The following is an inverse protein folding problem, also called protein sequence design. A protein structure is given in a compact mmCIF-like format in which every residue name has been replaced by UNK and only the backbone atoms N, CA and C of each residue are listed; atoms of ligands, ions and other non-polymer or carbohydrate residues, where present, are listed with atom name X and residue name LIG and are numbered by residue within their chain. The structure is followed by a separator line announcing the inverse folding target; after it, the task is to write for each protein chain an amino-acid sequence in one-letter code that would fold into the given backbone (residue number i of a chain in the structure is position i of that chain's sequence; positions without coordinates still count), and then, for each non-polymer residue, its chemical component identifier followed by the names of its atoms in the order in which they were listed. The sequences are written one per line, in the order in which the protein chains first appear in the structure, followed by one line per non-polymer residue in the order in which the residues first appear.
data_IF_697683762397
#
_entry.id   IF_697683762397
#
_cell.length_a   1.000
_cell.length_b   1.000
_cell.length_c   1.000
_cell.angle_alpha   90.00
_cell.angle_beta   90.00
_cell.angle_gamma   90.00
#
_symmetry.space_group_name_H-M   'P 1'
#
loop_
_entity.id
_entity.type
_entity.pdbx_description
1 polymer ?
#
# COMPACT_ATOMS: atom_id res chain seq x y z
N UNK A 1 6.54 -2.45 -8.03
CA UNK A 1 8.12 -2.07 -7.79
C UNK A 1 8.12 -0.83 -7.24
N UNK A 2 8.76 -1.25 -6.16
CA UNK A 2 9.08 0.27 -5.63
C UNK A 2 10.13 1.15 -6.30
N UNK A 3 9.25 1.70 -7.39
CA UNK A 3 10.24 2.96 -7.78
C UNK A 3 10.82 3.81 -6.75
N UNK A 4 10.16 4.48 -6.04
CA UNK A 4 10.56 5.32 -5.38
C UNK A 4 12.31 4.98 -4.23
N UNK A 5 11.88 3.47 -3.78
CA UNK A 5 12.91 3.06 -3.16
C UNK A 5 13.89 2.58 -4.10
N UNK A 6 13.50 2.04 -5.18
CA UNK A 6 14.78 2.13 -6.36
C UNK A 6 15.87 3.54 -6.51
N UNK A 7 15.20 3.99 -6.84
CA UNK A 7 15.72 5.54 -7.04
C UNK A 7 16.39 5.82 -5.49
N UNK A 8 16.00 6.06 -4.94
CA UNK A 8 16.66 5.97 -2.84
C UNK A 8 18.12 5.23 -2.88
N UNK A 9 17.82 3.75 -3.36
CA UNK A 9 19.07 3.01 -3.28
C UNK A 9 20.06 3.17 -4.34
N UNK A 10 19.53 3.82 -5.02
CA UNK A 10 20.70 4.20 -6.45
C UNK A 10 21.65 5.34 -5.64
N UNK A 11 21.24 6.15 -5.10
CA UNK A 11 22.19 6.96 -4.06
C UNK A 11 23.20 6.65 -2.97
N UNK A 12 23.21 4.86 -3.05
CA UNK A 12 24.17 4.07 -2.25
C UNK A 12 24.71 4.67 -0.71
N UNK A 13 23.02 4.95 -0.44
CA UNK A 13 22.85 5.21 1.13
C UNK A 13 22.28 4.15 2.03
N UNK A 14 22.81 3.63 2.93
CA UNK A 14 22.36 2.11 3.58
C UNK A 14 21.28 2.73 4.64
N UNK A 15 19.98 2.58 4.56
CA UNK A 15 19.13 2.94 5.85
C UNK A 15 18.40 1.54 5.98
N UNK A 16 17.80 1.65 7.01
CA UNK A 16 16.83 0.42 7.34
C UNK A 16 15.60 0.54 6.37
N UNK A 17 15.06 -0.71 6.70
CA UNK A 17 13.97 -0.80 5.54
C UNK A 17 12.44 0.31 5.85
N UNK A 18 12.86 0.69 7.12
CA UNK A 18 12.02 2.00 7.76
C UNK A 18 12.33 3.51 7.49
N UNK A 19 13.51 3.28 7.48
CA UNK A 19 13.68 4.68 7.60
C UNK A 19 14.18 4.73 5.60
N UNK A 20 14.34 4.04 4.48
CA UNK A 20 14.28 4.29 3.29
C UNK A 20 12.49 4.56 3.15
N UNK A 21 11.98 3.90 3.58
CA UNK A 21 10.35 4.25 3.91
C UNK A 21 9.77 5.37 3.66
N UNK A 22 10.43 5.95 5.04
CA UNK A 22 10.41 7.24 5.19
C UNK A 22 10.96 8.61 4.67
N UNK A 23 12.18 8.20 3.91
CA UNK A 23 12.90 8.90 3.42
C UNK A 23 12.08 9.29 1.71
N UNK A 24 11.59 8.06 1.62
CA UNK A 24 11.17 7.81 -0.20
C UNK A 24 9.90 8.55 -0.15
N UNK A 25 8.61 8.46 0.96
CA UNK A 25 7.78 9.23 0.99
C UNK A 25 7.71 10.60 1.26
N UNK A 26 8.82 10.98 2.26
CA UNK A 26 8.96 12.60 1.90
C UNK A 26 9.44 13.14 0.67
N UNK A 27 10.16 12.10 0.17
CA UNK A 27 10.44 12.74 -1.32
C UNK A 27 9.00 13.00 -1.98
N UNK A 28 8.48 11.99 -1.98
CA UNK A 28 7.01 11.75 -2.98
C UNK A 28 6.35 12.98 -2.54
N UNK A 29 6.10 13.68 -1.13
CA UNK A 29 5.68 14.87 -0.80
C UNK A 29 6.25 16.40 -1.69
N UNK A 30 7.77 16.03 -1.63
CA UNK A 30 8.08 17.06 -2.15
C UNK A 30 8.28 16.97 -3.62
N UNK A 31 8.16 16.31 -4.24
CA UNK A 31 7.95 16.41 -5.74
C UNK A 31 7.05 16.26 -6.34
N UNK A 32 5.49 16.10 -5.61
CA UNK A 32 4.11 16.71 -5.59
C UNK A 32 3.77 15.85 -6.91
N UNK A 33 3.96 14.91 -7.11
CA UNK A 33 2.67 13.90 -8.27
C UNK A 33 1.78 13.51 -8.36
N UNK A 34 0.71 14.05 -9.23
CA UNK A 34 -0.22 13.47 -9.05
C UNK A 34 -0.85 12.25 -8.90
N UNK A 35 -0.08 11.09 -9.28
CA UNK A 35 0.03 9.78 -9.22
C UNK A 35 0.89 9.26 -8.80
N UNK A 36 0.43 8.26 -7.54
CA UNK A 36 1.54 7.27 -6.73
C UNK A 36 1.34 6.34 -7.17
N UNK A 37 2.26 5.57 -7.08
CA UNK A 37 2.21 3.82 -7.13
C UNK A 37 2.93 3.29 -5.83
N UNK A 38 2.68 2.41 -4.80
CA UNK A 38 3.01 2.09 -3.86
C UNK A 38 3.23 0.65 -4.06
N UNK A 39 4.50 -0.38 -4.35
CA UNK A 39 4.39 -1.50 -4.13
C UNK A 39 4.82 -2.11 -2.69
N UNK A 40 4.25 -3.14 -1.81
CA UNK A 40 4.40 -3.25 -0.31
C UNK A 40 5.16 -2.36 0.10
N UNK A 41 4.75 -1.07 0.56
CA UNK A 41 5.39 -0.19 0.69
C UNK A 41 5.84 -0.32 2.82
N UNK A 42 5.22 -0.80 2.89
CA UNK A 42 5.17 -1.38 4.11
C UNK A 42 6.03 -2.80 5.28
N UNK A 43 6.44 -3.43 4.04
CA UNK A 43 6.96 -4.46 3.95
C UNK A 43 7.89 -4.39 4.50
N UNK A 44 8.85 -3.77 5.03
CA UNK A 44 9.87 -3.54 5.50
C UNK A 44 9.91 -2.90 7.28
N UNK A 45 8.70 -2.88 7.57
CA UNK A 45 8.41 -1.78 8.34
C UNK A 45 7.79 -2.91 9.97
N UNK A 46 7.63 -2.36 10.85
CA UNK A 46 7.14 -3.16 12.04
C UNK A 46 6.07 -2.67 12.14
N UNK A 47 5.26 -3.80 12.36
CA UNK A 47 3.44 -3.66 12.52
C UNK A 47 2.63 -2.36 12.93
N UNK A 48 4.04 -2.29 14.35
CA UNK A 48 3.64 -0.55 14.77
C UNK A 48 3.51 0.43 14.22
N UNK A 49 4.14 0.38 13.34
CA UNK A 49 4.21 1.93 12.94
C UNK A 49 3.18 1.92 11.11
N UNK A 50 2.91 0.69 10.91
CA UNK A 50 2.29 0.58 9.76
C UNK A 50 1.09 1.38 9.69
N UNK A 51 0.20 1.10 10.81
CA UNK A 51 -0.76 2.09 10.65
C UNK A 51 -0.48 3.75 10.95
N UNK A 52 0.49 3.87 11.37
CA UNK A 52 0.66 5.66 10.98
C UNK A 52 1.08 5.56 10.06
N UNK A 53 2.08 4.83 9.30
CA UNK A 53 2.55 5.28 7.85
C UNK A 53 0.86 5.65 6.92
N UNK A 54 0.49 4.83 6.87
CA UNK A 54 -1.18 4.88 6.43
C UNK A 54 -1.80 6.27 6.53
N UNK A 55 -2.30 6.22 7.80
CA UNK A 55 -2.64 7.77 8.40
C UNK A 55 -2.01 8.62 7.89
N UNK A 56 -0.50 8.74 7.61
CA UNK A 56 0.23 9.46 7.03
C UNK A 56 -0.31 9.98 5.65
N UNK A 57 -0.22 8.70 4.73
CA UNK A 57 -0.28 8.54 3.65
C UNK A 57 -1.99 9.09 2.95
N UNK A 58 -2.74 8.67 3.48
CA UNK A 58 -3.78 9.08 3.04
C UNK A 58 -4.28 10.42 3.25
N UNK A 59 -3.56 10.83 4.82
CA UNK A 59 -4.11 12.09 5.52
C UNK A 59 -3.07 13.43 4.01
N UNK A 60 -2.14 12.90 3.83
CA UNK A 60 -1.27 14.08 3.10
C UNK A 60 -1.72 13.94 1.67
N UNK A 61 -1.63 12.88 1.28
CA UNK A 61 -1.45 12.30 -0.42
C UNK A 61 -3.42 12.41 -0.98
N UNK A 62 -4.20 12.90 0.05
CA UNK A 62 -5.60 12.98 -0.02
C UNK A 62 -6.50 13.09 -1.45
N UNK A 63 -5.66 14.15 -1.72
CA UNK A 63 -5.67 14.63 -3.28
C UNK A 63 -5.34 14.24 -4.54
N UNK A 64 -4.43 13.05 -4.22
CA UNK A 64 -3.83 12.46 -5.25
C UNK A 64 -4.46 11.20 -5.70
N UNK A 65 -3.87 10.47 -6.41
CA UNK A 65 -4.54 9.09 -7.11
C UNK A 65 -3.23 8.27 -6.44
N UNK A 66 -3.60 7.16 -5.52
CA UNK A 66 -2.63 6.06 -4.46
C UNK A 66 -3.10 4.90 -5.56
N UNK A 67 -1.76 4.42 -5.84
CA UNK A 67 -2.48 2.52 -6.33
C UNK A 67 -1.25 2.49 -5.82
N UNK A 68 -1.74 1.25 -4.44
CA UNK A 68 -1.24 0.47 -3.54
C UNK A 68 -1.13 -1.21 -4.12
N UNK A 69 -0.12 -2.11 -3.34
CA UNK A 69 -0.35 -3.20 -4.02
C UNK A 69 0.26 -3.42 -2.76
N UNK A 70 0.00 -4.34 -1.66
CA UNK A 70 0.03 -4.95 -0.52
C UNK A 70 -0.71 -6.53 -0.20
N UNK A 71 -0.22 -6.91 0.24
CA UNK A 71 0.02 -8.36 0.90
C UNK A 71 -1.00 -8.53 2.20
N UNK A 72 -0.95 -6.84 2.73
CA UNK A 72 -1.10 -7.35 3.65
C UNK A 72 -2.82 -6.79 4.11
N UNK A 73 -4.15 -7.20 4.05
CA UNK A 73 -5.19 -6.77 3.65
C UNK A 73 -5.56 -5.75 4.66
N UNK A 74 -5.49 -6.09 5.96
CA UNK A 74 -5.73 -5.14 6.79
C UNK A 74 -5.08 -3.39 6.57
N UNK A 75 -4.35 -4.06 5.84
CA UNK A 75 -3.80 -2.26 5.51
C UNK A 75 -4.63 -1.35 4.33
N UNK A 76 -5.39 -2.18 4.00
CA UNK A 76 -6.02 -1.62 2.69
C UNK A 76 -7.63 -1.60 2.24
N UNK A 77 -7.72 -1.82 3.66
CA UNK A 77 -9.26 -1.03 3.86
C UNK A 77 -10.01 -0.23 4.33
N UNK A 78 -9.33 0.79 4.38
CA UNK A 78 -9.36 2.24 4.15
C UNK A 78 -9.08 2.13 2.12
N UNK A 79 -9.11 1.82 1.34
CA UNK A 79 -8.84 2.17 0.40
C UNK A 79 -10.07 2.07 -0.39
N UNK A 80 -10.55 2.97 -1.30
CA UNK A 80 -11.38 3.75 -2.28
C UNK A 80 -12.26 2.71 -3.10
N UNK A 81 -11.16 1.76 -3.03
CA UNK A 81 -11.41 0.55 -4.24
C UNK A 81 -10.15 -0.32 -4.46
N UNK A 82 -10.43 -1.54 -4.54
CA UNK A 82 -9.61 -2.72 -4.20
C UNK A 82 -9.99 -4.08 -5.47
N UNK A 83 -9.37 -4.26 -6.26
CA UNK A 83 -8.67 -5.24 -7.29
C UNK A 83 -8.18 -6.02 -6.46
N UNK A 84 -8.85 -7.36 -6.58
CA UNK A 84 -8.21 -8.25 -6.36
C UNK A 84 -7.99 -9.74 -7.32
N UNK A 85 -6.83 -9.77 -7.76
CA UNK A 85 -6.16 -10.49 -9.17
C UNK A 85 -5.54 -11.29 -8.85
N UNK A 86 -6.04 -12.76 -9.76
CA UNK A 86 -5.38 -14.02 -9.69
C UNK A 86 -5.11 -14.26 -11.42
N UNK A 87 -3.83 -14.89 -11.51
CA UNK A 87 -3.36 -14.69 -12.65
C UNK A 87 -3.67 -13.93 -14.40
N UNK A 88 -3.11 -13.14 -13.54
CA UNK A 88 -3.28 -11.48 -14.50
C UNK A 88 -4.49 -11.28 -14.48
N UNK A 89 -5.69 -11.77 -14.06
CA UNK A 89 -7.17 -11.07 -14.62
C UNK A 89 -7.63 -10.25 -13.08
N UNK A 90 -8.30 -9.95 -12.90
CA UNK A 90 -9.39 -8.64 -11.87
C UNK A 90 -10.38 -9.50 -12.04
N UNK A 91 -10.65 -10.63 -10.97
CA UNK A 91 -11.77 -11.12 -10.17
C UNK A 91 -12.73 -10.74 -9.67
N UNK A 92 -12.36 -9.59 -8.75
CA UNK A 92 -13.34 -9.18 -7.94
C UNK A 92 -12.77 -7.72 -7.86
N UNK A 93 -13.64 -7.12 -7.60
CA UNK A 93 -13.53 -5.53 -7.29
C UNK A 93 -14.41 -4.18 -6.54
N UNK A 94 -14.56 -3.70 -6.09
CA UNK A 94 -14.96 -2.75 -5.17
C UNK A 94 -14.40 -2.25 -3.85
N UNK A 95 -15.64 -2.11 -2.74
CA UNK A 95 -15.17 -1.74 -1.41
C UNK A 95 -14.56 -2.98 -0.80
N UNK A 96 -13.71 -2.35 0.21
CA UNK A 96 -13.88 -3.88 1.61
C UNK A 96 -14.95 -4.31 1.72
N UNK A 97 -15.87 -3.84 2.18
CA UNK A 97 -16.91 -3.82 2.33
C UNK A 97 -18.83 -4.59 1.39
N UNK A 98 -17.90 -4.30 0.22
CA UNK A 98 -18.60 -5.09 -0.79
C UNK A 98 -17.86 -6.39 -1.08
N UNK A 99 -16.63 -6.32 -0.69
CA UNK A 99 -16.03 -7.36 -0.98
C UNK A 99 -16.07 -8.62 -0.39
N UNK A 100 -16.34 -8.12 1.55
CA UNK A 100 -16.73 -8.95 2.11
C UNK A 100 -18.39 -9.64 1.79
N UNK A 101 -19.17 -8.95 1.58
CA UNK A 101 -20.43 -9.22 1.41
C UNK A 101 -20.47 -10.30 0.63
N UNK A 102 -20.22 -9.99 -0.85
CA UNK A 102 -20.26 -10.94 -1.43
C UNK A 102 -19.23 -12.24 -1.21
N UNK A 103 -18.75 -12.90 -0.27
CA UNK A 103 -17.70 -13.78 0.56
C UNK A 103 -17.08 -14.38 -0.70
N UNK A 104 -16.47 -13.59 -1.68
CA UNK A 104 -15.76 -14.54 -2.80
C UNK A 104 -14.19 -14.22 -2.01
N UNK A 105 -12.94 -14.79 -3.13
CA UNK A 105 -11.53 -15.38 -2.80
C UNK A 105 -11.39 -14.01 -1.63
N UNK A 106 -11.39 -13.01 -1.86
CA UNK A 106 -10.77 -11.61 -1.24
C UNK A 106 -11.49 -11.45 0.13
N UNK A 107 -12.83 -12.02 0.24
CA UNK A 107 -13.07 -12.26 1.94
C UNK A 107 -12.07 -13.28 2.41
N UNK A 108 -12.64 -14.73 1.66
CA UNK A 108 -11.78 -15.41 2.46
C UNK A 108 -10.06 -15.70 2.68
N UNK A 109 -9.40 -14.40 1.69
CA UNK A 109 -8.04 -14.34 1.82
C UNK A 109 -8.03 -13.36 3.34
N UNK A 110 -9.11 -12.56 3.47
CA UNK A 110 -9.09 -11.53 4.46
C UNK A 110 -8.93 -12.19 6.08
N UNK A 111 -10.25 -13.14 6.06
CA UNK A 111 -10.25 -13.78 7.35
C UNK A 111 -9.27 -15.06 7.51
N UNK A 112 -8.57 -15.26 6.75
CA UNK A 112 -7.32 -16.25 7.21
C UNK A 112 -6.21 -15.20 7.56
N UNK A 113 -6.22 -13.85 7.28
CA UNK A 113 -5.27 -13.40 7.66
C UNK A 113 -5.13 -12.74 9.02
N UNK A 114 -6.56 -12.59 9.51
CA UNK A 114 -6.86 -12.34 10.87
C UNK A 114 -6.46 -13.57 11.93
N UNK A 115 -6.09 -14.64 11.29
CA UNK A 115 -6.33 -15.66 12.43
C UNK A 115 -4.84 -15.48 12.36
#
# INVERSE_FOLDING_TARGET
DGIISKEFCADGIDFSGGERQRIALARVFYENHDILIMDEPTAAMDIRFEKEFYDLVFSYLKDKTILMISHRLASITACDRIFYMESGLITEQGTHQELMEKQGKYAKLFLAQLN
#
